data_IF_745824335217
#
_entry.id   IF_745824335217
#
_cell.length_a   1.000
_cell.length_b   1.000
_cell.length_c   1.000
_cell.angle_alpha   90.00
_cell.angle_beta   90.00
_cell.angle_gamma   90.00
#
_symmetry.space_group_name_H-M   'P 1'
#
loop_
_entity.id
_entity.type
_entity.pdbx_description
1 polymer ?
#
# COMPACT_ATOMS: atom_id res chain seq x y z
N UNK A 1 -17.49 37.69 -52.51
CA UNK A 1 -17.21 36.19 -52.68
C UNK A 1 -17.50 35.46 -52.08
N UNK A 2 -17.96 34.50 -51.21
CA UNK A 2 -18.15 33.52 -50.58
C UNK A 2 -17.17 32.22 -50.72
N UNK A 3 -16.59 31.75 -49.64
CA UNK A 3 -15.77 30.52 -49.66
C UNK A 3 -16.08 29.91 -48.66
N UNK A 4 -16.54 28.60 -49.54
CA UNK A 4 -17.22 27.59 -47.89
C UNK A 4 -16.02 26.79 -47.40
N UNK A 5 -16.16 26.44 -46.12
CA UNK A 5 -15.23 25.70 -45.22
C UNK A 5 -15.39 24.38 -45.34
N UNK A 6 -14.11 23.40 -45.06
CA UNK A 6 -14.31 22.08 -44.81
C UNK A 6 -13.36 21.88 -43.72
N UNK A 7 -14.09 21.19 -42.54
CA UNK A 7 -13.19 20.78 -41.44
C UNK A 7 -13.17 19.34 -41.97
N UNK A 8 -12.35 18.67 -41.14
CA UNK A 8 -12.33 16.89 -41.51
C UNK A 8 -11.82 16.60 -40.18
N UNK A 9 -12.96 16.01 -39.25
CA UNK A 9 -12.19 15.54 -37.70
C UNK A 9 -12.41 13.93 -38.38
N UNK A 10 -11.21 13.45 -37.99
CA UNK A 10 -10.35 12.55 -38.22
C UNK A 10 -10.71 11.73 -36.64
N UNK A 11 -11.80 11.00 -36.24
CA UNK A 11 -12.01 9.73 -34.79
C UNK A 11 -11.35 8.53 -35.55
N UNK A 12 -10.02 8.22 -35.14
CA UNK A 12 -9.54 6.87 -34.75
C UNK A 12 -10.31 5.95 -33.93
N UNK A 13 -11.42 5.10 -33.96
CA UNK A 13 -11.64 4.29 -32.78
C UNK A 13 -11.01 2.91 -33.14
N UNK A 14 -10.10 2.81 -31.59
CA UNK A 14 -9.08 2.12 -31.53
C UNK A 14 -10.55 1.17 -30.43
N UNK A 15 -10.34 -0.35 -31.00
CA UNK A 15 -10.51 -1.85 -30.07
C UNK A 15 -9.76 -2.01 -28.98
N UNK A 16 -9.63 -2.42 -28.08
CA UNK A 16 -9.06 -2.83 -26.90
C UNK A 16 -9.44 -4.59 -26.93
N UNK A 17 -8.88 -5.13 -27.18
CA UNK A 17 -9.20 -7.11 -26.37
C UNK A 17 -8.45 -7.23 -25.13
N UNK A 18 -9.35 -7.25 -24.49
CA UNK A 18 -9.11 -7.72 -23.35
C UNK A 18 -8.71 -9.31 -23.09
N UNK A 19 -7.20 -9.48 -22.75
CA UNK A 19 -7.44 -11.20 -22.64
C UNK A 19 -7.67 -11.36 -21.01
N UNK A 20 -8.34 -12.23 -20.38
CA UNK A 20 -8.84 -12.61 -19.12
C UNK A 20 -7.89 -13.98 -19.07
N UNK A 21 -6.51 -13.37 -18.41
CA UNK A 21 -5.59 -14.78 -17.71
C UNK A 21 -6.82 -15.31 -16.73
N UNK A 22 -7.16 -16.19 -16.73
CA UNK A 22 -7.97 -16.71 -15.78
C UNK A 22 -6.86 -17.74 -14.28
N UNK A 23 -6.67 -17.37 -13.13
CA UNK A 23 -6.05 -17.84 -12.70
C UNK A 23 -6.26 -18.98 -11.88
N UNK A 24 -5.61 -20.49 -11.95
CA UNK A 24 -6.23 -21.89 -11.59
C UNK A 24 -5.59 -21.36 -10.05
N UNK A 25 -6.66 -21.88 -9.56
CA UNK A 25 -6.40 -22.38 -7.64
C UNK A 25 -6.27 -23.84 -8.07
N UNK A 26 -5.04 -24.08 -7.43
CA UNK A 26 -3.98 -25.49 -7.57
C UNK A 26 -4.66 -26.02 -6.01
N UNK A 27 -5.63 -26.85 -5.76
CA UNK A 27 -5.87 -27.49 -4.62
C UNK A 27 -4.60 -28.64 -4.30
N UNK A 28 -3.84 -28.38 -3.20
CA UNK A 28 -3.05 -29.26 -2.62
C UNK A 28 -3.99 -30.50 -1.94
N UNK A 29 -4.05 -31.18 -1.97
CA UNK A 29 -4.87 -32.24 -1.23
C UNK A 29 -3.74 -33.18 -1.02
N UNK A 30 -3.42 -32.98 -0.18
CA UNK A 30 -2.20 -34.22 0.44
C UNK A 30 -3.07 -35.13 1.92
N UNK A 31 -2.78 -36.57 1.60
CA UNK A 31 -3.87 -37.27 2.12
C UNK A 31 -3.61 -37.76 3.81
N UNK A 32 -4.33 -37.53 4.07
CA UNK A 32 -4.67 -37.85 5.57
C UNK A 32 -4.18 -39.07 5.79
N UNK A 33 -3.66 -39.46 7.61
CA UNK A 33 -3.11 -40.67 8.21
C UNK A 33 -4.35 -40.55 9.64
N UNK A 34 -5.33 -41.59 9.50
CA UNK A 34 -6.50 -41.76 10.23
C UNK A 34 -5.67 -42.11 12.11
N UNK A 35 -6.78 -41.81 12.67
CA UNK A 35 -7.22 -42.34 13.91
C UNK A 35 -7.71 -40.86 14.74
N UNK A 36 -8.74 -41.38 15.40
CA UNK A 36 -10.27 -41.01 15.92
C UNK A 36 -10.01 -40.89 17.67
N UNK A 37 -9.99 -40.18 18.31
CA UNK A 37 -12.11 -39.50 18.59
C UNK A 37 -12.36 -38.95 18.94
N UNK A 38 -13.72 -38.43 18.36
CA UNK A 38 -14.92 -37.87 19.48
C UNK A 38 -14.94 -36.46 20.50
N UNK A 39 -15.30 -35.38 19.88
CA UNK A 39 -16.41 -35.17 20.61
C UNK A 39 -17.10 -34.20 19.59
N UNK A 40 -18.71 -33.95 20.19
CA UNK A 40 -19.89 -33.52 19.58
C UNK A 40 -19.91 -31.81 19.06
N UNK A 41 -20.33 -31.87 17.67
CA UNK A 41 -21.31 -30.67 17.61
C UNK A 41 -21.38 -29.06 18.36
N UNK A 42 -21.02 -28.41 17.48
CA UNK A 42 -21.80 -26.84 17.78
C UNK A 42 -21.47 -25.71 16.75
N UNK A 43 -22.87 -25.45 16.12
CA UNK A 43 -23.23 -24.39 14.96
C UNK A 43 -22.91 -23.64 15.18
N UNK A 44 -22.25 -22.74 13.90
CA UNK A 44 -22.40 -21.20 13.74
C UNK A 44 -21.06 -20.13 14.04
N UNK A 45 -20.47 -19.82 12.91
CA UNK A 45 -20.29 -18.71 12.72
C UNK A 45 -18.99 -18.61 11.61
N UNK A 46 -19.45 -17.92 10.46
CA UNK A 46 -18.20 -17.68 9.57
C UNK A 46 -17.26 -16.60 10.47
N UNK A 47 -16.18 -16.34 10.45
CA UNK A 47 -15.42 -15.71 11.20
C UNK A 47 -14.94 -14.48 10.23
N UNK A 48 -14.63 -13.12 10.51
CA UNK A 48 -14.42 -12.41 9.48
C UNK A 48 -13.05 -12.52 8.86
N UNK A 49 -13.10 -11.76 7.77
CA UNK A 49 -11.65 -11.48 7.05
C UNK A 49 -10.73 -11.27 7.61
N UNK A 50 -9.38 -11.36 8.16
CA UNK A 50 -8.63 -11.09 8.42
C UNK A 50 -8.15 -9.46 7.60
N UNK A 51 -8.35 -8.46 8.60
CA UNK A 51 -7.71 -7.64 8.33
C UNK A 51 -6.20 -7.17 8.34
N UNK A 52 -5.46 -6.98 7.01
CA UNK A 52 -4.15 -6.88 7.56
C UNK A 52 -3.74 -6.65 8.93
N UNK A 53 -3.55 -6.88 9.78
CA UNK A 53 -3.18 -6.94 10.92
C UNK A 53 -1.72 -5.56 10.90
N UNK A 54 -2.08 -4.74 11.02
CA UNK A 54 -1.15 -3.13 11.06
C UNK A 54 -0.22 -3.86 12.06
N UNK A 55 1.13 -4.18 12.43
CA UNK A 55 1.52 -4.78 13.43
C UNK A 55 1.76 -3.73 14.11
N UNK A 56 0.85 -3.76 15.67
CA UNK A 56 1.57 -2.74 16.56
C UNK A 56 3.09 -3.77 16.85
N UNK A 57 3.64 -3.30 16.02
CA UNK A 57 5.58 -4.02 15.89
C UNK A 57 5.99 -3.32 17.27
N UNK A 58 5.83 -3.23 18.46
CA UNK A 58 6.92 -2.91 19.57
C UNK A 58 7.57 -4.36 19.31
N UNK A 59 8.60 -4.27 18.77
CA UNK A 59 9.64 -5.12 18.35
C UNK A 59 10.79 -4.29 18.98
N UNK A 60 10.92 -4.91 20.85
CA UNK A 60 11.85 -4.54 21.43
C UNK A 60 13.10 -4.60 21.23
N UNK A 61 13.75 -4.24 19.55
CA UNK A 61 14.88 -4.30 19.06
C UNK A 61 15.94 -3.04 20.40
N UNK A 62 16.36 -4.15 20.94
CA UNK A 62 17.56 -3.59 21.77
C UNK A 62 18.86 -3.29 21.00
N UNK A 63 18.67 -1.77 20.98
CA UNK A 63 20.56 -1.09 20.32
C UNK A 63 21.17 -1.84 19.01
N UNK A 64 20.87 -1.33 18.17
CA UNK A 64 22.28 -1.83 17.06
C UNK A 64 22.06 -1.22 15.64
N UNK A 65 21.34 -0.17 15.60
CA UNK A 65 20.92 0.55 14.31
C UNK A 65 20.49 2.44 14.43
N UNK A 66 21.41 3.09 15.34
CA UNK A 66 21.05 5.04 14.93
C UNK A 66 21.48 4.83 14.08
N UNK A 67 21.86 4.20 12.87
CA UNK A 67 22.13 5.11 11.28
C UNK A 67 21.24 4.82 10.46
N UNK A 68 19.99 4.40 10.94
CA UNK A 68 18.88 3.95 9.15
C UNK A 68 18.14 5.39 9.51
N UNK A 69 18.16 6.37 10.81
CA UNK A 69 17.22 7.53 10.59
C UNK A 69 16.13 6.61 11.06
N UNK A 70 14.96 8.19 10.87
CA UNK A 70 13.71 7.66 11.01
C UNK A 70 12.42 8.51 10.29
N UNK A 71 11.66 7.74 10.02
CA UNK A 71 10.13 8.43 9.06
C UNK A 71 9.13 8.57 10.05
N UNK A 72 8.63 10.07 9.98
CA UNK A 72 7.66 10.07 10.66
C UNK A 72 6.08 9.95 9.84
N UNK A 73 5.53 9.63 10.06
CA UNK A 73 4.05 9.61 8.76
C UNK A 73 2.68 9.89 9.60
N UNK A 74 2.33 10.79 9.58
CA UNK A 74 1.81 11.39 10.56
C UNK A 74 1.63 11.32 12.38
N UNK A 75 0.62 10.45 12.67
CA UNK A 75 1.23 10.10 14.23
C UNK A 75 1.95 8.79 14.86
N UNK A 76 2.94 8.37 13.64
CA UNK A 76 3.63 6.97 13.71
C UNK A 76 4.79 7.39 13.40
N UNK A 77 5.90 6.91 14.13
CA UNK A 77 6.85 6.46 13.50
C UNK A 77 7.68 5.52 13.06
N UNK A 78 8.44 5.38 12.22
CA UNK A 78 8.97 4.75 11.22
C UNK A 78 10.73 4.31 11.21
N UNK A 79 11.39 2.83 11.11
CA UNK A 79 12.38 2.89 10.78
C UNK A 79 12.90 3.26 8.97
N UNK A 80 14.12 4.35 8.69
CA UNK A 80 13.97 4.16 7.24
C UNK A 80 15.22 2.99 6.85
N UNK A 81 14.65 2.19 7.05
CA UNK A 81 15.55 1.39 6.54
C UNK A 81 15.58 1.05 5.43
N UNK A 82 16.89 0.78 4.55
CA UNK A 82 16.45 0.88 2.89
C UNK A 82 15.98 -0.40 2.31
N UNK A 83 15.63 -0.23 0.84
CA UNK A 83 15.31 -1.15 0.30
C UNK A 83 14.08 -1.99 0.59
N UNK A 84 13.51 -1.18 2.38
CA UNK A 84 11.90 -2.35 2.70
C UNK A 84 10.57 -1.35 1.87
N UNK A 85 9.81 -1.80 1.13
CA UNK A 85 8.72 -1.35 1.57
C UNK A 85 8.00 -1.60 2.96
N UNK A 86 7.61 -0.42 3.64
CA UNK A 86 6.82 0.08 4.68
C UNK A 86 5.41 0.29 4.44
N UNK A 87 4.16 -0.83 4.68
CA UNK A 87 2.72 -0.17 4.48
C UNK A 87 2.54 1.10 6.01
N UNK A 88 1.73 2.19 5.41
CA UNK A 88 1.35 3.01 6.56
C UNK A 88 -0.26 3.18 6.25
N UNK A 89 -0.82 3.49 7.45
CA UNK A 89 -2.23 3.51 7.51
C UNK A 89 -2.52 4.62 8.51
N UNK A 90 -3.70 5.61 8.33
CA UNK A 90 -3.49 6.49 8.82
C UNK A 90 -5.09 6.84 9.38
N UNK A 91 -5.78 6.47 10.37
CA UNK A 91 -6.90 6.66 10.72
C UNK A 91 -7.40 7.88 11.88
N UNK A 92 -8.43 8.89 11.75
CA UNK A 92 -9.36 8.96 10.73
C UNK A 92 -7.90 9.77 9.61
N UNK A 93 -7.62 10.03 8.68
CA UNK A 93 -6.48 10.98 7.92
C UNK A 93 -7.08 11.39 6.33
N UNK A 94 -7.03 12.20 5.84
CA UNK A 94 -7.33 12.40 4.10
C UNK A 94 -5.85 13.07 3.75
N UNK A 95 -4.81 12.88 4.65
CA UNK A 95 -3.50 13.06 3.70
C UNK A 95 -2.53 12.42 4.66
N UNK A 96 -1.45 12.66 4.08
CA UNK A 96 -0.43 11.98 4.73
C UNK A 96 1.15 13.19 4.88
N UNK A 97 1.32 13.20 6.24
CA UNK A 97 2.30 14.05 6.10
C UNK A 97 3.83 13.41 6.78
N UNK A 98 4.54 13.74 6.09
CA UNK A 98 5.91 12.85 6.23
C UNK A 98 7.02 13.90 6.77
N UNK A 99 7.67 13.63 8.09
CA UNK A 99 9.15 14.16 8.20
C UNK A 99 9.50 13.01 8.48
N UNK A 100 11.09 13.40 7.32
CA UNK A 100 11.90 12.66 6.83
C UNK A 100 13.52 12.86 7.86
N UNK A 101 13.11 12.28 8.80
CA UNK A 101 14.98 12.32 10.13
C UNK A 101 15.59 11.91 9.39
N UNK A 102 15.69 11.23 9.10
CA UNK A 102 16.72 10.35 8.39
C UNK A 102 18.12 11.42 6.98
N UNK A 103 18.74 10.43 6.66
CA UNK A 103 19.77 11.17 6.00
C UNK A 103 19.52 10.59 4.13
N UNK A 104 18.54 9.64 4.02
CA UNK A 104 18.41 8.57 3.13
C UNK A 104 16.84 9.63 2.14
N UNK A 105 16.60 9.13 0.90
CA UNK A 105 15.96 10.00 0.59
C UNK A 105 14.44 9.04 0.55
N UNK A 106 13.63 9.51 1.10
CA UNK A 106 12.16 8.54 0.76
C UNK A 106 11.19 8.93 -0.51
N UNK A 107 10.92 7.72 -0.96
CA UNK A 107 9.87 7.44 -1.74
C UNK A 107 8.44 6.91 -1.17
N UNK A 108 7.91 7.85 -1.43
CA UNK A 108 6.02 7.75 -1.28
C UNK A 108 5.06 6.92 -1.90
N UNK A 109 4.26 6.45 -2.29
CA UNK A 109 3.62 5.51 -2.66
C UNK A 109 2.53 5.86 -2.37
N UNK A 110 1.06 5.59 -3.27
CA UNK A 110 -0.40 5.30 -3.12
C UNK A 110 -0.36 3.96 -3.03
N UNK A 111 -1.17 3.65 -2.04
CA UNK A 111 -1.68 2.22 -1.92
C UNK A 111 -0.22 1.41 -0.59
N UNK A 112 -0.74 0.00 -0.55
CA UNK A 112 0.23 -0.92 0.66
C UNK A 112 1.59 -1.72 0.24
N UNK A 113 1.53 -1.02 -1.45
CA UNK A 113 2.79 -1.70 -2.22
C UNK A 113 3.78 -0.39 -2.42
N UNK A 114 4.88 -0.65 -3.15
CA UNK A 114 5.88 0.46 -3.89
C UNK A 114 6.38 0.03 -5.38
N UNK A 115 5.50 -0.91 -5.63
CA UNK A 115 5.44 -1.52 -6.81
C UNK A 115 4.41 -0.74 -8.12
N UNK A 116 3.28 0.03 -7.08
CA UNK A 116 2.10 0.43 -7.78
C UNK A 116 2.43 1.72 -9.26
N UNK A 117 3.78 1.63 -9.71
CA UNK A 117 4.33 2.63 -10.60
C UNK A 117 5.15 3.76 -9.31
N UNK A 118 4.84 5.21 -9.95
CA UNK A 118 6.16 6.00 -9.65
C UNK A 118 5.81 7.00 -8.02
N UNK A 119 6.62 7.16 -7.39
CA UNK A 119 6.51 7.53 -6.18
C UNK A 119 6.02 8.57 -6.68
N UNK A 120 4.48 8.50 -5.62
CA UNK A 120 3.95 10.24 -5.95
C UNK A 120 4.43 11.43 -5.00
N UNK A 121 5.51 11.29 -4.21
CA UNK A 121 6.11 12.08 -3.47
C UNK A 121 7.66 11.47 -3.28
N UNK A 122 8.75 12.48 -3.18
CA UNK A 122 10.15 11.96 -3.07
C UNK A 122 10.64 13.60 -2.13
N UNK A 123 10.72 12.90 -0.79
CA UNK A 123 11.05 13.15 0.13
C UNK A 123 12.90 13.30 0.91
N UNK A 124 13.63 14.24 0.62
CA UNK A 124 14.83 14.42 0.58
C UNK A 124 15.05 13.88 2.24
N UNK A 125 16.66 13.62 2.22
CA UNK A 125 17.25 13.94 3.65
C UNK A 125 16.77 14.51 4.37
N UNK A 126 16.34 14.53 5.85
CA UNK A 126 16.38 15.72 6.91
C UNK A 126 15.29 16.52 6.35
N UNK A 127 14.24 16.34 5.72
CA UNK A 127 13.03 16.91 4.92
C UNK A 127 11.88 16.44 5.20
N UNK A 128 10.50 17.51 5.30
CA UNK A 128 9.47 16.51 4.87
C UNK A 128 8.55 17.36 3.90
N UNK A 129 7.07 16.51 3.89
CA UNK A 129 6.14 17.29 2.52
C UNK A 129 4.84 16.66 3.43
N UNK A 130 4.12 17.77 2.91
CA UNK A 130 2.51 17.75 3.55
C UNK A 130 1.60 17.57 2.24
N UNK A 131 0.28 17.09 2.65
CA UNK A 131 -0.57 16.88 2.09
C UNK A 131 -0.50 15.80 1.04
N UNK A 132 -0.05 14.93 1.27
CA UNK A 132 0.39 13.45 0.33
C UNK A 132 -0.66 12.88 0.42
N UNK A 133 -1.43 12.25 -0.95
CA UNK A 133 -2.67 11.27 -1.48
C UNK A 133 -1.91 9.85 -0.81
N UNK A 134 -3.72 9.57 -0.35
CA UNK A 134 -3.02 7.95 -0.17
C UNK A 134 -4.59 7.33 -0.83
N UNK A 135 -4.28 5.82 -0.46
CA UNK A 135 -5.74 5.15 -0.93
C UNK A 135 -6.71 5.70 0.05
N UNK A 136 -7.68 5.94 -0.14
CA UNK A 136 -9.07 5.92 0.77
C UNK A 136 -9.49 4.55 1.11
N UNK A 137 -9.91 4.03 2.49
CA UNK A 137 -10.17 2.78 2.68
C UNK A 137 -12.10 3.21 2.99
N UNK A 138 -13.35 2.31 2.76
CA UNK A 138 -14.32 3.07 2.73
C UNK A 138 -15.00 1.61 3.79
N UNK A 139 -15.44 1.76 4.31
CA UNK A 139 -16.04 0.88 5.42
C UNK A 139 -17.83 0.81 5.05
N UNK A 140 -17.81 0.36 3.99
CA UNK A 140 -19.16 0.37 3.00
C UNK A 140 -20.08 1.68 3.04
N UNK A 141 -19.60 2.76 3.63
CA UNK A 141 -20.31 4.27 3.95
C UNK A 141 -19.40 4.97 3.12
N UNK A 142 -20.34 6.00 2.55
CA UNK A 142 -19.30 7.05 1.50
C UNK A 142 -18.14 7.62 2.51
N UNK A 143 -18.00 7.50 3.48
CA UNK A 143 -17.37 8.18 4.19
C UNK A 143 -16.27 7.33 4.32
N UNK A 144 -14.79 8.30 4.08
CA UNK A 144 -13.43 7.20 4.71
C UNK A 144 -13.34 6.99 5.71
N UNK A 145 -12.48 5.96 6.61
CA UNK A 145 -12.35 5.26 7.68
C UNK A 145 -11.04 5.71 7.73
N UNK A 146 -10.26 5.28 6.68
CA UNK A 146 -8.23 5.73 7.01
C UNK A 146 -8.05 5.53 5.81
N UNK A 147 -7.04 5.95 5.81
CA UNK A 147 -6.03 6.52 4.59
C UNK A 147 -4.76 5.92 4.42
N UNK A 148 -4.29 4.80 3.10
CA UNK A 148 -3.65 3.59 3.18
C UNK A 148 -2.78 4.39 2.18
N UNK A 149 -1.25 4.56 2.51
CA UNK A 149 0.17 4.07 0.97
C UNK A 149 1.49 3.43 2.06
N UNK A 150 2.41 4.09 0.99
CA UNK A 150 3.48 3.46 1.62
C UNK A 150 4.58 3.96 1.26
N UNK A 151 5.69 3.48 1.86
CA UNK A 151 7.08 4.22 1.74
C UNK A 151 8.59 3.25 1.45
N UNK A 152 9.45 3.67 1.07
CA UNK A 152 10.41 3.12 0.93
C UNK A 152 11.79 4.25 1.07
N UNK A 153 12.50 3.90 1.99
CA UNK A 153 14.41 4.57 1.78
C UNK A 153 15.02 3.93 0.44
N UNK A 154 15.84 4.94 -0.14
CA UNK A 154 16.83 4.52 -1.46
C UNK A 154 17.82 5.15 -0.06
N UNK A 155 18.75 3.61 -0.59
CA UNK A 155 20.08 4.46 0.19
C UNK A 155 21.04 5.42 -1.00
N UNK A 156 21.61 5.99 -0.34
CA UNK A 156 22.42 7.11 -1.15
C UNK A 156 23.70 6.07 -2.36
N UNK A 157 24.10 4.86 -1.89
CA UNK A 157 25.14 4.57 -2.39
C UNK A 157 25.03 3.61 -3.96
N UNK A 158 23.62 4.54 -4.42
CA UNK A 158 23.66 3.85 -6.31
C UNK A 158 24.28 4.59 -6.87
#
# INVERSE_FOLDING_TARGET
>A
MRTRTVVAIALSVGAAVVAATGINHASASSPAPKSAPSVQEAVAAAAPAAAPQGGDGQTDFNSQNRDSGRVHVNERTYSAAPGECTAVISSPATSFNVLNESDRTVEFFNGITCDNGSAVAKIGPRNSSSAIPGTTVLDGTTVPFALVGSFRAIDKRY
#
